data_IF_469487234242
#
_entry.id   IF_469487234242
#
_cell.length_a   1.000
_cell.length_b   1.000
_cell.length_c   1.000
_cell.angle_alpha   90.00
_cell.angle_beta   90.00
_cell.angle_gamma   90.00
#
_symmetry.space_group_name_H-M   'P 1'
#
loop_
_entity.id
_entity.type
_entity.pdbx_description
1 polymer ?
#
# COMPACT_ATOMS: atom_id res chain seq x y z
N UNK A 1 12.66 52.64 -1.52
CA UNK A 1 11.86 52.02 -1.81
C UNK A 1 12.28 50.51 -1.87
N UNK A 2 12.39 49.46 -1.08
CA UNK A 2 13.32 48.50 -1.09
C UNK A 2 12.57 47.32 -0.13
N UNK A 3 11.70 46.99 -0.43
CA UNK A 3 10.42 45.73 0.20
C UNK A 3 11.25 44.83 0.36
N UNK A 4 11.55 44.44 1.67
CA UNK A 4 11.62 43.08 2.06
C UNK A 4 11.25 42.23 1.66
N UNK A 5 12.32 41.08 0.91
CA UNK A 5 11.34 39.89 1.16
C UNK A 5 12.66 38.99 1.24
N UNK A 6 12.75 38.67 2.59
CA UNK A 6 13.41 37.83 3.38
C UNK A 6 13.30 36.52 2.75
N UNK A 7 14.34 35.38 2.13
CA UNK A 7 13.22 34.04 1.72
C UNK A 7 13.16 33.31 2.90
N UNK A 8 12.17 33.03 3.49
CA UNK A 8 11.57 32.20 4.68
C UNK A 8 12.22 31.23 4.69
N UNK A 9 13.94 30.61 4.95
CA UNK A 9 14.72 30.01 6.02
C UNK A 9 14.10 29.01 6.70
N UNK A 10 12.76 27.99 6.48
CA UNK A 10 11.89 27.76 7.42
C UNK A 10 11.78 26.55 6.72
N UNK A 11 12.44 25.57 6.59
CA UNK A 11 12.69 24.11 6.39
C UNK A 11 12.67 23.31 8.02
N UNK A 12 11.50 23.45 8.29
CA UNK A 12 11.35 23.22 9.90
C UNK A 12 11.56 21.83 9.50
N UNK A 13 12.52 21.40 10.70
CA UNK A 13 12.93 20.08 11.29
C UNK A 13 11.74 19.73 11.72
N UNK A 14 10.59 20.31 12.06
CA UNK A 14 9.19 19.75 12.79
C UNK A 14 8.02 18.87 11.61
N UNK A 15 8.58 19.48 10.28
CA UNK A 15 7.91 18.86 9.17
C UNK A 15 8.28 17.65 9.01
N UNK A 16 9.46 17.19 8.91
CA UNK A 16 10.28 15.72 9.03
C UNK A 16 10.03 15.39 9.81
N UNK A 17 9.81 15.24 11.06
CA UNK A 17 9.52 14.61 12.47
C UNK A 17 7.98 14.51 12.68
N UNK A 18 6.99 15.12 11.85
CA UNK A 18 5.89 14.57 11.80
C UNK A 18 5.46 13.84 10.84
N UNK A 19 5.93 13.79 9.50
CA UNK A 19 6.33 12.59 8.47
C UNK A 19 6.89 11.66 8.59
N UNK A 20 8.26 11.36 9.34
CA UNK A 20 8.77 10.54 10.05
C UNK A 20 8.02 9.76 10.94
N UNK A 21 6.89 10.21 11.95
CA UNK A 21 6.74 10.07 12.89
C UNK A 21 5.45 8.40 12.51
N UNK A 22 4.63 9.37 11.35
CA UNK A 22 3.70 8.82 10.67
C UNK A 22 4.03 7.39 9.85
N UNK A 23 5.40 7.18 9.59
CA UNK A 23 5.96 6.00 9.00
C UNK A 23 7.03 5.06 10.30
N UNK A 24 7.07 5.60 11.84
CA UNK A 24 7.70 5.54 12.64
C UNK A 24 7.17 3.90 13.26
N UNK A 25 6.17 4.51 13.67
CA UNK A 25 5.08 3.16 14.41
C UNK A 25 4.56 1.87 13.58
N UNK A 26 4.39 2.66 12.13
CA UNK A 26 3.96 1.78 11.54
C UNK A 26 4.99 0.36 10.85
N UNK A 27 6.14 1.12 10.59
CA UNK A 27 7.19 -0.09 10.24
C UNK A 27 7.68 -0.92 11.49
N UNK A 28 7.56 0.13 12.94
CA UNK A 28 8.07 -1.01 13.72
C UNK A 28 6.98 -2.13 14.50
N UNK A 29 5.62 -1.79 14.11
CA UNK A 29 4.76 -2.57 14.47
C UNK A 29 4.46 -4.04 13.20
N UNK A 30 4.75 -3.49 12.04
CA UNK A 30 4.83 -4.81 10.59
C UNK A 30 6.31 -4.97 10.19
N UNK A 31 7.40 -4.12 10.37
CA UNK A 31 8.35 -4.80 9.69
C UNK A 31 9.56 -5.42 11.06
N UNK A 32 8.76 -5.40 12.04
CA UNK A 32 9.98 -6.54 13.17
C UNK A 32 9.11 -7.81 13.26
N UNK A 33 8.41 -8.27 11.91
CA UNK A 33 8.38 -9.94 12.46
C UNK A 33 8.82 -10.76 10.87
N UNK A 34 10.13 -10.71 11.26
CA UNK A 34 10.67 -12.92 10.74
C UNK A 34 10.10 -13.59 11.28
N UNK A 35 8.99 -13.98 11.01
CA UNK A 35 8.88 -15.87 11.22
C UNK A 35 7.63 -16.14 10.37
N UNK A 36 8.39 -16.70 9.72
CA UNK A 36 6.92 -17.51 8.74
C UNK A 36 6.21 -18.03 7.88
N UNK A 37 6.10 -18.65 6.38
CA UNK A 37 5.04 -17.88 5.97
C UNK A 37 3.48 -19.26 6.13
N UNK A 38 2.80 -18.66 7.42
CA UNK A 38 1.85 -19.77 7.61
C UNK A 38 0.78 -18.85 7.40
N UNK A 39 0.22 -18.66 6.70
CA UNK A 39 -1.41 -18.89 5.94
C UNK A 39 -2.14 -18.23 7.23
N UNK A 40 -2.61 -17.09 7.05
CA UNK A 40 -3.50 -16.17 8.20
C UNK A 40 -3.83 -14.52 7.72
N UNK A 41 -5.28 -14.72 7.18
CA UNK A 41 -5.82 -14.05 7.13
C UNK A 41 -5.41 -12.80 6.07
N UNK A 42 -5.38 -12.80 4.50
CA UNK A 42 -5.76 -11.78 3.75
C UNK A 42 -7.14 -11.50 3.79
N UNK A 43 -7.80 -11.17 4.34
CA UNK A 43 -9.46 -11.01 4.69
C UNK A 43 -9.56 -9.32 5.08
N UNK A 44 -10.69 -9.31 4.71
CA UNK A 44 -11.32 -7.37 5.13
C UNK A 44 -11.04 -7.05 6.42
N UNK A 45 -11.35 -7.87 8.05
CA UNK A 45 -11.28 -7.98 9.04
C UNK A 45 -9.78 -7.02 9.55
N UNK A 46 -8.34 -7.79 8.50
CA UNK A 46 -7.23 -7.31 8.86
C UNK A 46 -6.59 -5.64 8.14
N UNK A 47 -7.63 -5.20 7.58
CA UNK A 47 -7.28 -4.39 6.67
C UNK A 47 -7.30 -2.75 7.73
N UNK A 48 -6.38 -2.20 7.76
CA UNK A 48 -4.87 -1.94 6.31
C UNK A 48 -3.55 -2.79 6.99
N UNK A 49 -3.41 -3.67 5.82
CA UNK A 49 -2.11 -4.58 5.90
C UNK A 49 -1.07 -4.12 4.85
N UNK A 50 0.09 -4.82 5.18
CA UNK A 50 1.07 -4.30 3.92
C UNK A 50 1.33 -5.47 3.14
N UNK A 51 1.59 -5.77 1.73
CA UNK A 51 1.73 -6.62 0.76
C UNK A 51 3.18 -6.55 -0.02
N UNK A 52 3.54 -7.57 -0.18
CA UNK A 52 4.53 -7.02 -0.87
C UNK A 52 4.45 -8.35 -2.67
N UNK A 53 4.14 -7.04 -3.65
CA UNK A 53 4.19 -7.78 -4.98
C UNK A 53 5.73 -8.22 -5.44
N UNK A 54 5.51 -9.56 -5.78
CA UNK A 54 6.45 -10.15 -6.04
C UNK A 54 6.26 -9.83 -8.10
N UNK A 55 5.71 -10.23 -8.36
CA UNK A 55 4.78 -10.35 -9.76
C UNK A 55 5.32 -8.93 -10.42
N UNK A 56 6.05 -9.52 -11.70
CA UNK A 56 6.26 -7.89 -12.31
C UNK A 56 5.31 -7.20 -14.01
N UNK A 57 4.53 -8.78 -13.52
CA UNK A 57 3.07 -8.42 -14.71
C UNK A 57 1.52 -8.94 -13.98
N UNK A 58 2.05 -8.10 -12.38
CA UNK A 58 0.33 -7.99 -12.19
C UNK A 58 -0.33 -6.25 -12.50
N UNK A 59 -1.65 -6.97 -12.87
CA UNK A 59 -2.59 -5.63 -13.58
C UNK A 59 -3.55 -4.91 -12.15
N UNK A 60 -3.25 -3.87 -12.22
CA UNK A 60 -4.17 -3.04 -11.50
C UNK A 60 -5.48 -2.89 -12.10
N UNK A 61 -7.04 -3.32 -11.50
CA UNK A 61 -7.91 -3.09 -11.98
C UNK A 61 -9.22 -2.02 -11.45
N UNK A 62 -9.99 -1.70 -11.63
CA UNK A 62 -10.75 -0.73 -11.65
C UNK A 62 -11.42 -1.32 -10.48
N UNK A 63 -12.02 -2.51 -10.35
CA UNK A 63 -12.79 -2.99 -9.38
C UNK A 63 -12.62 -4.23 -8.98
N UNK A 64 -13.03 -5.35 -8.32
CA UNK A 64 -12.56 -6.86 -7.46
C UNK A 64 -13.22 -7.52 -8.51
N UNK A 65 -12.54 -7.70 -9.27
CA UNK A 65 -12.98 -9.01 -10.61
C UNK A 65 -12.56 -9.00 -11.84
N UNK A 66 -12.05 -9.61 -12.48
CA UNK A 66 -11.53 -9.87 -13.96
C UNK A 66 -12.03 -9.13 -14.68
N UNK A 67 -13.69 -8.99 -14.62
CA UNK A 67 -14.37 -8.56 -15.74
C UNK A 67 -14.50 -6.51 -15.95
N UNK A 68 -13.13 -6.41 -14.97
CA UNK A 68 -12.84 -4.75 -14.89
C UNK A 68 -12.00 -4.74 -15.77
N UNK A 69 -11.99 -3.78 -16.42
CA UNK A 69 -10.97 -2.91 -17.44
C UNK A 69 -9.23 -2.90 -16.26
N UNK A 70 -8.34 -3.20 -16.85
CA UNK A 70 -7.07 -2.90 -16.72
C UNK A 70 -6.85 -1.31 -16.45
N UNK A 71 -6.10 -1.07 -15.72
CA UNK A 71 -6.16 0.42 -15.49
C UNK A 71 -4.74 1.00 -15.88
N UNK A 72 -3.62 0.13 -15.30
CA UNK A 72 -2.08 -0.02 -15.10
C UNK A 72 -1.59 -1.40 -14.77
N UNK A 73 -0.32 -1.35 -14.98
CA UNK A 73 0.86 -2.02 -14.56
C UNK A 73 0.93 -1.89 -12.71
N UNK A 74 1.06 -2.56 -11.62
CA UNK A 74 1.65 -2.78 -10.47
C UNK A 74 2.87 -2.93 -10.77
N UNK A 75 4.12 -1.74 -10.29
CA UNK A 75 5.10 -2.30 -10.27
C UNK A 75 5.87 -3.11 -8.89
N UNK A 76 6.88 -4.18 -8.91
CA UNK A 76 7.09 -4.98 -7.88
C UNK A 76 7.72 -3.77 -6.67
N UNK A 77 6.75 -4.32 -5.76
CA UNK A 77 7.19 -3.50 -4.36
C UNK A 77 6.44 -4.00 -3.46
N UNK A 78 6.44 -3.11 -2.20
CA UNK A 78 5.49 -3.10 -1.23
C UNK A 78 4.14 -2.22 -1.13
N UNK A 79 3.20 -2.73 -0.74
CA UNK A 79 2.15 -1.56 -0.79
C UNK A 79 1.14 -1.86 0.43
N UNK A 80 0.22 -1.20 0.81
CA UNK A 80 -0.35 -1.19 1.45
C UNK A 80 -2.16 -1.08 0.69
N UNK A 81 -2.54 -2.11 1.69
CA UNK A 81 -4.36 -2.50 1.39
C UNK A 81 -4.76 -2.37 2.71
N UNK A 82 -5.97 -1.46 1.70
CA UNK A 82 -7.32 -0.99 2.97
C UNK A 82 -8.40 -2.05 2.74
N UNK A 83 -8.58 -2.64 1.77
CA UNK A 83 -10.07 -2.98 1.78
C UNK A 83 -9.88 -4.43 0.90
N UNK A 84 -10.49 -5.65 1.53
CA UNK A 84 -10.55 -7.10 1.09
C UNK A 84 -11.86 -6.96 0.61
N UNK A 85 -12.17 -7.28 -1.09
CA UNK A 85 -13.21 -8.25 -1.43
C UNK A 85 -12.95 -9.32 -2.00
N UNK A 86 -13.87 -10.12 -1.90
CA UNK A 86 -13.73 -11.42 -2.91
C UNK A 86 -14.37 -11.03 -4.25
N UNK A 87 -13.79 -11.52 -4.83
CA UNK A 87 -14.48 -11.48 -6.70
C UNK A 87 -13.82 -12.40 -7.53
N UNK A 88 -14.14 -12.29 -8.48
CA UNK A 88 -14.00 -13.71 -9.36
C UNK A 88 -12.33 -13.62 -10.42
N UNK A 89 -11.95 -13.97 -10.57
CA UNK A 89 -10.62 -15.05 -10.52
C UNK A 89 -9.37 -14.42 -9.92
N UNK A 90 -9.56 -14.38 -8.61
CA UNK A 90 -8.68 -14.93 -7.12
C UNK A 90 -9.45 -16.07 -6.50
N UNK A 91 -8.83 -16.25 -5.67
CA UNK A 91 -9.11 -16.89 -4.92
C UNK A 91 -8.75 -16.95 -3.49
N UNK A 92 -7.43 -16.15 -2.96
CA UNK A 92 -7.44 -15.15 -2.36
C UNK A 92 -7.92 -13.42 -1.90
N UNK A 93 -9.00 -13.33 -3.15
CA UNK A 93 -9.66 -12.13 -3.08
C UNK A 93 -8.58 -10.86 -3.93
N UNK A 94 -9.42 -9.66 -3.72
CA UNK A 94 -9.01 -8.57 -4.23
C UNK A 94 -8.49 -7.31 -3.33
N UNK A 95 -7.52 -6.91 -3.12
CA UNK A 95 -6.91 -6.20 -2.05
C UNK A 95 -6.63 -4.69 -2.87
N UNK A 96 -7.79 -3.82 -2.62
CA UNK A 96 -7.70 -2.13 -2.44
C UNK A 96 -6.53 -1.44 -1.92
N UNK A 97 -5.82 -0.42 -3.26
CA UNK A 97 -4.49 -0.10 -2.42
C UNK A 97 -4.60 1.36 -1.97
N UNK A 98 -4.14 1.40 -1.33
CA UNK A 98 -4.21 2.91 -0.55
C UNK A 98 -4.13 3.98 -0.89
N UNK A 99 -3.57 4.17 -2.59
CA UNK A 99 -3.56 5.33 -3.39
C UNK A 99 -4.66 5.36 -4.03
N UNK A 100 -5.60 4.54 -3.86
CA UNK A 100 -6.56 4.55 -5.15
C UNK A 100 -6.14 4.27 -6.63
N UNK A 101 -5.10 3.83 -6.57
CA UNK A 101 -4.78 3.39 -7.94
C UNK A 101 -6.09 2.21 -8.54
N UNK A 102 -6.36 0.86 -7.58
CA UNK A 102 -7.40 0.37 -7.96
C UNK A 102 -7.49 -1.08 -7.11
N UNK A 103 -8.03 -1.95 -7.52
CA UNK A 103 -7.82 -2.96 -7.07
C UNK A 103 -6.66 -4.21 -7.85
N UNK A 104 -6.25 -4.85 -6.93
CA UNK A 104 -5.02 -6.15 -7.43
C UNK A 104 -5.23 -7.20 -6.69
N UNK A 105 -5.26 -8.57 -7.30
CA UNK A 105 -5.08 -9.89 -6.98
C UNK A 105 -4.08 -10.33 -5.84
N UNK A 106 -4.78 -10.92 -4.37
CA UNK A 106 -4.41 -11.14 -3.37
C UNK A 106 -3.46 -12.39 -3.26
N UNK A 107 -3.66 -12.96 -4.87
CA UNK A 107 -3.27 -13.95 -4.80
C UNK A 107 -1.95 -14.20 -4.98
N UNK A 108 -1.27 -13.17 -5.60
CA UNK A 108 0.04 -12.92 -6.19
C UNK A 108 0.83 -11.93 -5.59
N UNK A 109 0.43 -11.72 -4.15
CA UNK A 109 1.47 -11.22 -3.36
C UNK A 109 1.38 -11.95 -2.06
N UNK A 110 2.44 -11.35 -1.51
CA UNK A 110 2.64 -12.26 0.62
C UNK A 110 2.79 -11.07 1.11
N UNK A 111 1.62 -10.81 2.17
CA UNK A 111 1.49 -10.23 3.56
C UNK A 111 3.13 -10.68 4.28
N UNK A 112 3.46 -9.00 4.40
CA UNK A 112 5.01 -8.34 5.23
C UNK A 112 4.54 -8.17 6.37
#
# INVERSE_FOLDING_TARGET
MLLWYERPADQSNAVQVKRAEYGEGYYKKYAGGSSDPSSGGMSNEDCPFLVRVRATDLNIRKGASTDFDRIKYIPVGTYTIVEVKSGKGSKAGWGRLKSGAGWISLDYVKRV
#
